data_IF_827955651565
#
_entry.id   IF_827955651565
#
_cell.length_a   1.000
_cell.length_b   1.000
_cell.length_c   1.000
_cell.angle_alpha   90.00
_cell.angle_beta   90.00
_cell.angle_gamma   90.00
#
_symmetry.space_group_name_H-M   'P 1'
#
loop_
_entity.id
_entity.type
_entity.pdbx_description
1 polymer ?
#
# COMPACT_ATOMS: atom_id res chain seq x y z
N UNK A 1 -12.94 35.25 59.84
CA UNK A 1 -12.58 33.98 58.55
C UNK A 1 -13.83 34.26 57.62
N UNK A 2 -14.12 34.41 56.87
CA UNK A 2 -15.50 34.06 56.37
C UNK A 2 -14.79 33.24 55.06
N UNK A 3 -15.37 31.98 54.82
CA UNK A 3 -15.06 31.12 53.10
C UNK A 3 -16.10 31.14 52.37
N UNK A 4 -15.59 31.74 51.17
CA UNK A 4 -17.11 32.66 49.87
C UNK A 4 -16.92 31.02 49.51
N UNK A 5 -18.24 30.23 49.49
CA UNK A 5 -18.52 29.04 48.67
C UNK A 5 -19.13 29.63 47.00
N UNK A 6 -18.04 29.83 46.27
CA UNK A 6 -18.42 29.91 44.95
C UNK A 6 -19.77 28.93 44.22
N UNK A 7 -20.78 29.06 43.79
CA UNK A 7 -22.44 28.11 43.37
C UNK A 7 -21.85 27.35 42.24
N UNK A 8 -21.69 26.10 43.02
CA UNK A 8 -21.66 24.83 42.04
C UNK A 8 -22.78 24.86 41.06
N UNK A 9 -23.38 25.83 41.20
CA UNK A 9 -25.34 25.65 40.64
C UNK A 9 -25.15 26.22 39.41
N UNK A 10 -24.14 27.57 39.55
CA UNK A 10 -24.34 28.36 38.40
C UNK A 10 -23.92 27.98 37.07
N UNK A 11 -22.72 26.92 37.39
CA UNK A 11 -21.99 25.86 36.16
C UNK A 11 -22.71 24.98 35.83
N UNK A 12 -23.74 24.28 36.33
CA UNK A 12 -24.89 23.29 35.76
C UNK A 12 -25.59 23.94 35.24
N UNK A 13 -26.08 25.22 34.98
CA UNK A 13 -27.36 26.17 34.62
C UNK A 13 -26.56 26.21 32.95
N UNK A 14 -25.15 26.87 33.54
CA UNK A 14 -24.65 27.08 32.03
C UNK A 14 -24.74 25.81 31.44
N UNK A 15 -23.94 24.91 31.26
CA UNK A 15 -24.29 23.81 30.77
C UNK A 15 -25.50 22.52 30.42
N UNK A 16 -26.52 23.45 31.07
CA UNK A 16 -27.74 22.92 31.00
C UNK A 16 -28.00 23.78 29.74
N UNK A 17 -27.90 25.21 29.82
CA UNK A 17 -28.39 26.04 28.75
C UNK A 17 -27.70 26.14 27.48
N UNK A 18 -26.53 25.48 27.44
CA UNK A 18 -25.33 25.71 26.14
C UNK A 18 -26.05 24.19 25.16
N UNK A 19 -26.84 22.94 26.37
CA UNK A 19 -27.41 21.46 25.96
C UNK A 19 -28.63 21.65 25.07
N UNK A 20 -29.83 23.01 25.72
CA UNK A 20 -30.71 23.31 25.42
C UNK A 20 -30.90 24.29 23.82
N UNK A 21 -29.82 24.65 23.42
CA UNK A 21 -29.18 25.71 22.40
C UNK A 21 -29.43 24.84 20.52
N UNK A 22 -30.30 25.02 20.13
CA UNK A 22 -30.57 24.10 18.99
C UNK A 22 -30.02 24.39 18.17
N UNK A 23 -28.86 25.37 18.35
CA UNK A 23 -27.94 26.27 16.71
C UNK A 23 -26.89 25.61 17.32
N UNK A 24 -26.33 25.16 18.71
CA UNK A 24 -25.12 24.85 19.20
C UNK A 24 -24.82 23.49 19.15
N UNK A 25 -26.27 23.01 19.35
CA UNK A 25 -26.56 21.48 18.82
C UNK A 25 -26.48 21.09 17.41
N UNK A 26 -26.93 21.88 16.41
CA UNK A 26 -26.75 21.30 14.90
C UNK A 26 -25.36 21.47 14.82
N UNK A 27 -24.61 22.43 15.22
CA UNK A 27 -23.14 22.81 15.33
C UNK A 27 -22.30 21.43 15.39
N UNK A 28 -22.55 20.95 16.30
CA UNK A 28 -21.92 20.20 16.96
C UNK A 28 -22.33 18.63 16.27
N UNK A 29 -23.68 18.35 15.44
CA UNK A 29 -24.02 17.50 14.60
C UNK A 29 -23.05 17.13 13.69
N UNK A 30 -23.24 18.56 13.06
CA UNK A 30 -22.39 18.52 11.60
C UNK A 30 -20.80 18.68 11.71
N UNK A 31 -20.06 18.92 12.96
CA UNK A 31 -18.89 18.75 13.74
C UNK A 31 -18.63 17.60 13.19
N UNK A 32 -19.55 16.25 13.95
CA UNK A 32 -19.38 14.80 14.03
C UNK A 32 -19.24 14.44 12.79
N UNK A 33 -20.30 14.87 11.78
CA UNK A 33 -20.74 14.33 10.39
C UNK A 33 -19.49 14.33 9.53
N UNK A 34 -19.00 15.49 9.43
CA UNK A 34 -17.84 15.88 8.91
C UNK A 34 -16.59 14.62 8.83
N UNK A 35 -16.38 14.29 9.90
CA UNK A 35 -14.85 13.03 10.78
C UNK A 35 -15.32 12.21 9.54
N UNK A 36 -16.40 11.16 9.92
CA UNK A 36 -16.70 10.10 8.50
C UNK A 36 -16.60 10.45 7.15
N UNK A 37 -16.87 11.81 6.64
CA UNK A 37 -16.54 12.11 5.12
C UNK A 37 -15.16 12.54 5.33
N UNK A 38 -14.74 12.76 5.73
CA UNK A 38 -13.13 13.21 6.06
C UNK A 38 -12.20 11.70 5.90
N UNK A 39 -12.58 11.11 6.83
CA UNK A 39 -12.09 9.66 6.29
C UNK A 39 -12.29 8.80 5.51
N UNK A 40 -14.01 8.74 4.82
CA UNK A 40 -13.94 8.44 3.23
C UNK A 40 -12.80 9.03 2.20
N UNK A 41 -12.74 10.45 2.03
CA UNK A 41 -11.88 11.10 1.08
C UNK A 41 -10.60 11.02 1.54
N UNK A 42 -9.96 11.33 2.38
CA UNK A 42 -8.75 10.59 2.91
C UNK A 42 -8.29 9.08 2.69
N UNK A 43 -9.36 8.56 2.74
CA UNK A 43 -9.28 7.29 2.40
C UNK A 43 -8.87 6.89 1.03
N UNK A 44 -9.50 7.56 -0.03
CA UNK A 44 -9.32 7.20 -1.69
C UNK A 44 -8.12 8.14 -1.84
N UNK A 45 -7.58 9.09 -1.31
CA UNK A 45 -6.65 10.05 -1.30
C UNK A 45 -5.38 9.20 -1.25
N UNK A 46 -5.39 8.38 -0.19
CA UNK A 46 -3.94 7.17 0.51
C UNK A 46 -4.12 6.21 -0.41
N UNK A 47 -5.27 5.75 -0.66
CA UNK A 47 -5.01 4.12 -1.54
C UNK A 47 -4.62 4.81 -3.30
N UNK A 48 -5.37 6.11 -3.62
CA UNK A 48 -4.39 6.24 -5.02
C UNK A 48 -3.09 6.52 -5.16
N UNK A 49 -2.16 6.83 -4.26
CA UNK A 49 -1.00 7.03 -4.10
C UNK A 49 -0.53 5.67 -3.68
N UNK A 50 -0.94 4.43 -3.21
CA UNK A 50 -0.62 3.03 -2.40
C UNK A 50 -1.21 2.31 -4.33
N UNK A 51 -2.20 2.82 -5.04
CA UNK A 51 -2.06 1.91 -6.41
C UNK A 51 -0.79 2.26 -6.96
N UNK A 52 -0.54 3.78 -7.24
CA UNK A 52 0.48 4.27 -8.15
C UNK A 52 2.01 3.80 -7.46
N UNK A 53 1.85 3.77 -6.71
CA UNK A 53 3.58 2.98 -5.50
C UNK A 53 3.15 1.36 -6.12
N UNK A 54 1.90 0.50 -5.65
CA UNK A 54 2.03 -0.88 -6.44
C UNK A 54 2.40 -1.18 -7.80
N UNK A 55 1.70 -0.46 -8.71
CA UNK A 55 1.83 -0.36 -10.16
C UNK A 55 3.63 -0.30 -10.65
N UNK A 56 4.16 0.67 -9.84
CA UNK A 56 5.42 0.81 -10.24
C UNK A 56 6.58 -0.26 -9.79
N UNK A 57 6.21 -0.53 -8.27
CA UNK A 57 6.88 -2.14 -7.78
C UNK A 57 6.62 -2.95 -8.53
N UNK A 58 4.91 -3.33 -9.11
CA UNK A 58 5.06 -4.18 -10.20
C UNK A 58 6.16 -4.29 -11.75
N UNK A 59 5.74 -3.27 -11.88
CA UNK A 59 6.85 -2.50 -13.12
C UNK A 59 8.17 -3.50 -13.05
N UNK A 60 8.85 -3.21 -12.17
CA UNK A 60 10.22 -2.85 -11.18
C UNK A 60 10.76 -4.57 -11.19
N UNK A 61 9.38 -5.22 -10.48
CA UNK A 61 9.42 -6.68 -10.53
C UNK A 61 9.31 -7.60 -11.46
N UNK A 62 8.79 -7.19 -12.54
CA UNK A 62 8.33 -8.06 -14.10
C UNK A 62 9.73 -7.50 -14.79
N UNK A 63 10.29 -6.30 -14.67
CA UNK A 63 11.42 -6.04 -15.34
C UNK A 63 13.26 -6.76 -14.88
N UNK A 64 12.97 -7.03 -13.55
CA UNK A 64 13.64 -7.99 -12.38
C UNK A 64 13.65 -9.20 -12.86
N UNK A 65 12.73 -9.94 -13.17
CA UNK A 65 12.18 -11.05 -12.79
C UNK A 65 12.45 -11.61 -14.68
N UNK A 66 12.58 -10.93 -15.48
CA UNK A 66 12.79 -11.07 -17.01
C UNK A 66 14.25 -10.84 -17.13
N UNK A 67 15.11 -10.16 -16.43
CA UNK A 67 16.64 -9.92 -16.42
C UNK A 67 17.22 -11.30 -15.64
N UNK A 68 16.48 -11.14 -14.20
CA UNK A 68 17.23 -12.26 -14.21
C UNK A 68 16.93 -13.61 -14.62
N UNK A 69 15.72 -13.77 -15.01
CA UNK A 69 15.44 -15.08 -16.47
C UNK A 69 16.38 -15.21 -17.12
N UNK A 70 17.13 -13.84 -18.05
CA UNK A 70 17.74 -13.76 -18.90
C UNK A 70 19.14 -14.55 -18.15
N UNK A 71 19.77 -14.24 -17.38
CA UNK A 71 21.00 -14.89 -16.74
C UNK A 71 21.01 -16.64 -16.35
N UNK A 72 20.03 -16.33 -16.11
CA UNK A 72 19.38 -17.84 -15.50
C UNK A 72 19.59 -19.33 -16.66
N UNK A 73 20.79 -19.65 -16.46
CA UNK A 73 21.31 -20.86 -16.82
C UNK A 73 21.10 -22.47 -17.02
N UNK A 74 20.68 -22.57 -15.68
CA UNK A 74 20.73 -23.53 -14.93
C UNK A 74 19.65 -23.71 -13.83
N UNK A 75 19.70 -24.42 -13.19
CA UNK A 75 18.68 -24.86 -11.59
C UNK A 75 18.57 -24.14 -10.85
N UNK A 76 19.63 -23.21 -10.72
CA UNK A 76 20.18 -22.94 -9.17
C UNK A 76 20.07 -21.56 -9.52
N UNK A 77 20.06 -20.81 -8.24
CA UNK A 77 20.20 -19.25 -8.51
C UNK A 77 21.38 -18.87 -8.23
N UNK A 78 22.15 -18.04 -8.80
CA UNK A 78 23.37 -17.46 -8.72
C UNK A 78 23.60 -15.90 -8.17
N UNK A 79 25.24 -15.77 -7.78
CA UNK A 79 24.82 -14.34 -7.28
C UNK A 79 24.48 -13.61 -8.57
N UNK A 80 25.31 -13.83 -9.62
CA UNK A 80 24.79 -12.62 -10.49
C UNK A 80 23.95 -12.46 -10.89
N UNK A 81 22.87 -13.89 -11.04
CA UNK A 81 21.71 -13.70 -11.30
C UNK A 81 20.92 -13.09 -10.29
N UNK A 82 21.04 -12.78 -8.85
CA UNK A 82 20.24 -12.55 -8.04
C UNK A 82 20.95 -10.94 -7.78
N UNK A 83 22.40 -10.16 -8.49
CA UNK A 83 22.78 -9.37 -8.35
C UNK A 83 22.25 -8.25 -9.88
N UNK A 84 21.64 -9.27 -10.86
CA UNK A 84 20.96 -8.19 -12.35
C UNK A 84 19.53 -8.19 -11.75
N UNK A 85 19.10 -9.15 -11.03
CA UNK A 85 17.52 -9.44 -10.71
C UNK A 85 17.44 -7.36 -9.72
N UNK A 86 18.44 -7.52 -8.86
CA UNK A 86 18.42 -6.84 -8.13
C UNK A 86 19.03 -5.63 -8.70
N UNK A 87 19.71 -5.13 -10.04
CA UNK A 87 19.39 -3.85 -10.43
C UNK A 87 18.53 -3.13 -11.02
N UNK A 88 17.65 -4.14 -11.76
CA UNK A 88 17.26 -3.97 -12.62
C UNK A 88 15.86 -3.82 -11.94
N UNK A 89 15.64 -4.09 -10.38
CA UNK A 89 14.75 -3.95 -9.66
C UNK A 89 15.02 -2.53 -9.10
N UNK A 90 16.23 -2.27 -8.78
CA UNK A 90 16.48 -0.88 -8.10
C UNK A 90 16.48 0.48 -8.71
N UNK A 91 16.54 0.14 -10.37
CA UNK A 91 16.76 0.69 -11.09
C UNK A 91 15.37 1.41 -11.59
N UNK A 92 14.15 0.70 -11.31
CA UNK A 92 12.85 0.70 -11.88
C UNK A 92 12.06 1.39 -10.63
N UNK A 93 13.03 0.48 -9.03
CA UNK A 93 11.73 1.46 -8.23
C UNK A 93 12.88 1.54 -6.96
N UNK A 94 13.77 2.69 -6.93
CA UNK A 94 14.87 2.99 -5.76
C UNK A 94 14.32 2.81 -4.50
N UNK A 95 15.28 2.92 -3.52
CA UNK A 95 14.91 3.06 -2.46
C UNK A 95 14.66 4.47 -1.88
N UNK A 96 13.63 4.25 -0.78
CA UNK A 96 12.59 5.46 -0.49
C UNK A 96 11.68 6.09 -1.30
N UNK A 97 11.47 5.54 -2.41
CA UNK A 97 10.37 6.02 -3.56
C UNK A 97 8.63 5.52 -2.75
N UNK A 98 8.45 6.90 -2.92
CA UNK A 98 6.97 6.66 -2.11
C UNK A 98 6.94 6.79 -0.76
N UNK A 99 8.23 7.57 -0.27
CA UNK A 99 8.23 7.16 0.96
C UNK A 99 8.31 5.99 2.14
N UNK A 100 8.47 4.77 0.67
CA UNK A 100 8.51 3.42 1.41
C UNK A 100 9.33 3.25 2.66
N UNK A 101 9.14 2.14 3.43
CA UNK A 101 10.07 1.60 3.50
C UNK A 101 11.35 1.19 3.07
N UNK A 102 12.69 0.72 3.84
CA UNK A 102 13.94 0.32 2.57
C UNK A 102 13.58 -1.44 2.93
N UNK A 103 13.59 -1.74 1.79
CA UNK A 103 13.29 -3.46 1.57
C UNK A 103 14.60 -3.73 0.53
N UNK A 104 14.78 -5.40 1.13
CA UNK A 104 15.43 -6.06 -0.14
C UNK A 104 14.56 -6.75 -1.00
N UNK A 105 14.50 -7.22 -1.78
CA UNK A 105 13.51 -8.13 -2.47
C UNK A 105 14.08 -9.70 -2.70
N UNK A 106 13.45 -10.43 -2.00
CA UNK A 106 13.42 -11.64 -2.45
C UNK A 106 13.61 -12.60 -3.78
N UNK A 107 14.36 -12.56 -4.21
CA UNK A 107 14.35 -13.82 -5.64
C UNK A 107 14.85 -14.78 -5.57
N UNK A 108 14.15 -15.81 -6.01
CA UNK A 108 14.30 -17.41 -5.61
C UNK A 108 13.78 -18.16 -7.07
N UNK A 109 14.31 -19.22 -7.00
CA UNK A 109 13.99 -20.31 -8.35
C UNK A 109 13.05 -21.93 -7.92
N UNK A 110 12.14 -21.18 -8.17
CA UNK A 110 10.94 -22.37 -7.69
C UNK A 110 11.05 -23.44 -8.48
N UNK A 111 11.66 -23.47 -9.78
CA UNK A 111 11.64 -24.35 -10.69
C UNK A 111 12.57 -23.93 -11.66
N UNK A 112 13.33 -25.30 -12.41
CA UNK A 112 14.30 -24.88 -13.46
C UNK A 112 13.61 -24.04 -14.84
N UNK A 113 14.02 -23.21 -14.75
CA UNK A 113 14.33 -21.84 -15.83
C UNK A 113 12.73 -21.20 -15.23
N UNK A 114 12.46 -20.70 -14.26
CA UNK A 114 11.97 -20.11 -13.59
C UNK A 114 12.20 -19.12 -12.40
N UNK A 115 12.25 -17.63 -12.73
CA UNK A 115 12.51 -16.86 -11.55
C UNK A 115 11.39 -15.97 -11.39
N UNK A 116 11.41 -16.35 -9.69
CA UNK A 116 10.66 -15.50 -8.74
C UNK A 116 10.77 -14.57 -8.10
N UNK A 117 10.35 -13.36 -8.36
CA UNK A 117 10.98 -12.52 -7.50
C UNK A 117 9.77 -11.68 -6.43
N UNK A 118 10.04 -11.73 -4.83
CA UNK A 118 8.76 -11.05 -4.44
C UNK A 118 9.29 -9.88 -3.24
N UNK A 119 8.71 -9.00 -3.26
CA UNK A 119 8.96 -7.70 -2.79
C UNK A 119 7.84 -7.34 -1.98
N UNK A 120 8.34 -7.00 -0.23
CA UNK A 120 7.13 -6.29 0.34
C UNK A 120 8.06 -5.59 0.75
N UNK A 121 7.14 -4.17 1.09
CA UNK A 121 7.21 -2.96 1.63
C UNK A 121 6.22 -2.08 2.53
N UNK A 122 6.50 -1.30 2.89
CA UNK A 122 5.06 -0.37 3.54
C UNK A 122 5.15 1.24 2.98
N UNK A 123 3.70 1.71 2.74
CA UNK A 123 3.64 3.24 2.13
C UNK A 123 2.95 4.06 3.37
N UNK A 124 3.83 4.81 3.94
CA UNK A 124 3.06 5.59 4.90
C UNK A 124 1.78 6.46 4.55
N UNK A 125 0.56 6.22 4.90
CA UNK A 125 -0.30 7.04 4.87
C UNK A 125 -0.44 8.56 5.22
N UNK A 126 -1.16 9.29 4.47
CA UNK A 126 -1.04 10.69 4.10
C UNK A 126 -2.41 11.16 5.37
N UNK A 127 -3.60 10.98 5.07
CA UNK A 127 -4.66 11.11 5.65
C UNK A 127 -5.45 10.45 6.94
N UNK A 128 -4.87 9.52 6.36
CA UNK A 128 -5.16 8.13 7.17
C UNK A 128 -4.15 8.43 8.39
N UNK A 129 -3.26 8.80 8.72
CA UNK A 129 -2.68 8.84 9.95
C UNK A 129 -3.20 9.84 10.93
N UNK A 130 -3.89 10.43 10.68
CA UNK A 130 -4.73 11.32 11.35
C UNK A 130 -5.58 10.78 12.48
N UNK A 131 -6.57 9.42 11.93
CA UNK A 131 -6.97 8.49 12.19
C UNK A 131 -6.57 6.87 12.51
N UNK A 132 -5.10 7.32 12.75
CA UNK A 132 -4.20 6.40 13.59
C UNK A 132 -3.79 4.98 12.59
N UNK A 133 -3.61 5.24 11.38
CA UNK A 133 -3.63 3.77 10.25
C UNK A 133 -2.15 5.08 9.41
N UNK A 134 -0.97 4.56 10.07
CA UNK A 134 0.18 5.25 9.33
C UNK A 134 0.80 4.45 8.43
N UNK A 135 0.26 3.39 7.90
CA UNK A 135 1.08 2.34 6.57
C UNK A 135 -0.13 1.69 6.06
N UNK A 136 0.60 1.09 5.00
CA UNK A 136 -0.21 0.52 4.15
C UNK A 136 0.73 -0.37 3.72
N UNK A 137 0.73 -1.78 3.83
CA UNK A 137 2.02 -2.84 3.46
C UNK A 137 1.55 -3.18 1.90
N UNK A 138 2.44 -3.10 0.97
CA UNK A 138 2.74 -3.30 -0.22
C UNK A 138 3.40 -4.51 -0.41
N UNK A 139 2.63 -6.11 -0.55
CA UNK A 139 3.64 -6.96 -1.58
C UNK A 139 3.24 -7.08 -2.96
N UNK A 140 4.32 -7.76 -3.39
CA UNK A 140 4.16 -8.17 -4.76
C UNK A 140 4.60 -9.46 -5.02
N UNK A 141 4.37 -10.27 -6.23
CA UNK A 141 5.20 -11.64 -6.58
C UNK A 141 5.33 -11.29 -7.88
N UNK A 142 6.23 -11.36 -8.58
CA UNK A 142 6.17 -11.90 -9.91
C UNK A 142 7.21 -13.02 -10.51
N UNK A 143 6.82 -13.69 -11.13
CA UNK A 143 7.68 -14.73 -12.10
C UNK A 143 7.88 -14.68 -13.67
N UNK A 144 8.73 -15.12 -13.75
CA UNK A 144 9.42 -15.20 -15.04
C UNK A 144 9.42 -16.80 -15.57
N UNK A 145 8.89 -17.09 -16.71
CA UNK A 145 9.24 -18.55 -16.63
C UNK A 145 9.99 -18.56 -18.43
N UNK A 146 11.23 -19.52 -18.86
CA UNK A 146 10.67 -19.49 -20.65
C UNK A 146 10.54 -21.15 -20.37
N UNK A 147 9.05 -21.06 -20.64
CA UNK A 147 8.23 -22.53 -21.58
C UNK A 147 8.77 -22.49 -22.69
N UNK A 148 9.47 -23.54 -23.05
CA UNK A 148 10.11 -23.90 -24.50
C UNK A 148 8.57 -23.82 -25.56
N UNK A 149 7.63 -23.74 -24.86
CA UNK A 149 6.81 -24.18 -25.31
C UNK A 149 6.27 -23.57 -26.43
N UNK A 150 6.58 -23.15 -28.12
CA UNK A 150 6.03 -22.59 -28.71
C UNK A 150 4.28 -22.40 -29.35
N UNK A 151 3.73 -21.52 -29.06
CA UNK A 151 2.29 -20.65 -28.71
C UNK A 151 1.56 -21.77 -29.66
N UNK A 152 1.42 -23.33 -28.76
CA UNK A 152 -0.18 -24.03 -29.36
C UNK A 152 -1.02 -23.32 -28.42
N UNK A 153 -1.25 -22.00 -28.27
CA UNK A 153 -2.32 -21.07 -27.77
C UNK A 153 -3.41 -21.51 -27.89
N UNK A 154 -3.53 -23.23 -27.82
CA UNK A 154 -4.97 -24.32 -27.53
C UNK A 154 -4.56 -25.17 -26.13
N UNK A 155 -4.32 -24.06 -25.15
CA UNK A 155 -4.68 -24.84 -24.07
C UNK A 155 -6.08 -25.21 -22.91
N UNK A 156 -6.80 -24.41 -23.99
CA UNK A 156 -8.40 -24.76 -23.54
C UNK A 156 -9.37 -24.36 -25.04
N UNK A 157 -10.17 -24.98 -25.25
CA UNK A 157 -11.16 -25.53 -26.12
C UNK A 157 -12.01 -24.47 -27.10
N UNK A 158 -11.44 -22.85 -26.93
CA UNK A 158 -12.22 -21.75 -27.45
C UNK A 158 -11.10 -20.99 -28.34
N UNK A 159 -10.43 -21.35 -29.16
CA UNK A 159 -9.69 -20.59 -29.95
C UNK A 159 -10.49 -21.23 -31.53
N UNK A 160 -11.56 -20.78 -32.48
CA UNK A 160 -12.13 -20.69 -33.57
C UNK A 160 -11.80 -19.09 -33.66
N UNK A 161 -11.35 -19.24 -34.63
CA UNK A 161 -10.61 -18.22 -36.12
C UNK A 161 -12.02 -17.76 -36.21
N UNK A 162 -11.84 -16.03 -36.46
CA UNK A 162 -12.91 -15.39 -36.88
C UNK A 162 -11.88 -14.68 -36.93
#
# INVERSE_FOLDING_TARGET
MAKTIAPKFAALTFLARLRRNVKGNTLVIVAFAIMPLLAMVGSGLDMSRAYVARDRLQQACDAGSLAARRLLAGPTLTSDVETEARNYFNFNFPSGAFDTTPFTPVVTVPAVGTVRITATTAIPTTVMKIFGFNTLPLSITCAATQDFVARTSCSSSTCRDR
#
